data_IF_024545310259
#
_entry.id   IF_024545310259
#
_cell.length_a   1.000
_cell.length_b   1.000
_cell.length_c   1.000
_cell.angle_alpha   90.00
_cell.angle_beta   90.00
_cell.angle_gamma   90.00
#
_symmetry.space_group_name_H-M   'P 1'
#
loop_
_entity.id
_entity.type
_entity.pdbx_description
1 polymer ?
#
# COMPACT_ATOMS: atom_id res chain seq x y z
N UNK A 1 14.79 -19.41 44.50
CA UNK A 1 14.39 -20.05 43.59
C UNK A 1 15.38 -19.43 42.31
N UNK A 2 16.34 -19.98 41.72
CA UNK A 2 16.92 -19.86 40.85
C UNK A 2 16.68 -20.10 39.24
N UNK A 3 16.61 -19.40 38.70
CA UNK A 3 15.95 -19.20 36.83
C UNK A 3 17.00 -19.29 36.10
N UNK A 4 17.21 -20.99 35.95
CA UNK A 4 18.74 -20.72 34.81
C UNK A 4 18.20 -19.90 33.58
N UNK A 5 19.21 -19.05 32.62
CA UNK A 5 19.41 -18.38 31.51
C UNK A 5 19.94 -19.44 30.48
N UNK A 6 18.90 -19.71 29.87
CA UNK A 6 19.31 -20.57 28.20
C UNK A 6 19.73 -19.49 27.52
N UNK A 7 20.86 -19.65 26.86
CA UNK A 7 21.10 -18.96 25.56
C UNK A 7 21.43 -19.46 24.78
N UNK A 8 20.74 -19.11 23.64
CA UNK A 8 21.09 -20.50 22.17
C UNK A 8 21.37 -19.85 21.17
N UNK A 9 22.50 -20.00 21.09
CA UNK A 9 23.31 -19.12 20.08
C UNK A 9 22.80 -20.09 18.57
N UNK A 10 22.53 -19.30 17.64
CA UNK A 10 22.08 -19.55 16.22
C UNK A 10 23.08 -19.10 15.44
N UNK A 11 23.95 -20.28 14.39
CA UNK A 11 24.97 -20.03 14.04
C UNK A 11 24.68 -19.61 12.49
N UNK A 12 25.33 -18.81 11.99
CA UNK A 12 24.93 -18.14 10.54
C UNK A 12 25.36 -19.06 9.67
N UNK A 13 24.93 -19.48 8.50
CA UNK A 13 24.40 -19.99 7.27
C UNK A 13 25.22 -18.85 6.52
N UNK A 14 26.25 -18.47 5.91
CA UNK A 14 26.72 -17.28 4.51
C UNK A 14 26.74 -18.81 3.33
N UNK A 15 25.96 -18.65 2.47
CA UNK A 15 26.70 -19.43 1.18
C UNK A 15 26.22 -18.32 -0.13
N UNK A 16 27.45 -18.31 -0.33
CA UNK A 16 27.63 -17.41 -1.65
C UNK A 16 27.83 -18.25 -2.75
N UNK A 17 27.19 -17.77 -3.69
CA UNK A 17 27.45 -18.18 -4.81
C UNK A 17 27.47 -17.31 -5.92
N UNK A 18 28.70 -17.20 -6.47
CA UNK A 18 29.45 -16.63 -7.83
C UNK A 18 29.11 -17.43 -9.00
N UNK A 19 28.71 -16.89 -10.18
CA UNK A 19 28.99 -17.34 -11.28
C UNK A 19 28.77 -16.33 -12.55
N UNK A 20 30.34 -15.84 -13.37
CA UNK A 20 30.71 -15.74 -14.04
C UNK A 20 29.96 -16.26 -15.37
N UNK A 21 29.91 -15.66 -16.40
CA UNK A 21 29.62 -16.51 -17.81
C UNK A 21 29.71 -15.06 -18.58
N UNK A 22 30.99 -15.13 -19.26
CA UNK A 22 31.60 -14.14 -20.24
C UNK A 22 30.80 -15.02 -21.44
N UNK A 23 30.30 -14.36 -22.52
CA UNK A 23 30.16 -14.92 -23.82
C UNK A 23 30.45 -13.99 -25.14
N UNK A 24 31.44 -13.76 -25.50
CA UNK A 24 32.17 -12.89 -26.57
C UNK A 24 31.11 -13.38 -27.96
N UNK A 25 31.03 -12.76 -28.44
CA UNK A 25 29.96 -12.97 -30.35
C UNK A 25 30.18 -11.80 -30.92
N UNK A 26 31.34 -11.40 -31.62
CA UNK A 26 31.86 -10.69 -32.86
C UNK A 26 31.02 -10.95 -33.90
N UNK A 27 30.18 -10.45 -35.10
CA UNK A 27 29.65 -10.53 -36.00
C UNK A 27 29.61 -9.38 -36.80
N UNK A 28 30.38 -8.72 -37.82
CA UNK A 28 29.79 -7.65 -38.50
C UNK A 28 28.69 -8.06 -39.47
N UNK A 29 28.00 -6.88 -39.57
CA UNK A 29 27.50 -6.81 -41.23
C UNK A 29 27.03 -5.83 -41.31
N UNK A 30 27.56 -5.12 -42.43
CA UNK A 30 27.73 -3.39 -42.88
C UNK A 30 25.84 -3.53 -43.46
N UNK A 31 25.45 -2.23 -43.99
CA UNK A 31 24.69 -1.64 -44.81
C UNK A 31 23.19 -1.86 -45.00
N UNK A 32 22.28 -1.23 -44.67
CA UNK A 32 21.93 0.12 -45.87
C UNK A 32 21.03 0.75 -45.25
N UNK A 33 20.92 2.02 -45.59
CA UNK A 33 20.13 3.32 -45.27
C UNK A 33 18.34 3.23 -45.72
N UNK A 34 17.63 3.58 -44.93
CA UNK A 34 16.56 3.93 -45.31
C UNK A 34 16.10 4.98 -44.26
N UNK A 35 16.04 6.36 -44.78
CA UNK A 35 15.18 6.82 -44.18
C UNK A 35 13.61 6.87 -44.60
N UNK A 36 13.19 7.10 -43.49
CA UNK A 36 11.30 6.96 -43.11
C UNK A 36 11.18 7.63 -41.86
N UNK A 37 10.85 8.74 -42.15
CA UNK A 37 9.92 9.80 -41.26
C UNK A 37 9.06 9.24 -39.93
N UNK A 38 9.46 9.60 -39.21
CA UNK A 38 8.27 8.88 -38.09
C UNK A 38 6.51 9.99 -38.54
N UNK A 39 5.65 8.65 -38.53
CA UNK A 39 4.23 9.53 -38.33
C UNK A 39 3.85 10.13 -36.93
N UNK A 40 2.93 10.64 -36.72
CA UNK A 40 2.44 11.12 -35.54
C UNK A 40 1.47 9.99 -34.84
N UNK A 41 2.33 9.62 -33.72
CA UNK A 41 2.02 8.31 -32.83
C UNK A 41 0.41 9.07 -32.09
N UNK A 42 -0.75 8.51 -32.97
CA UNK A 42 -2.36 8.03 -31.76
C UNK A 42 -1.69 7.97 -30.57
N UNK A 43 -2.03 8.96 -29.73
CA UNK A 43 -2.14 8.37 -28.25
C UNK A 43 -3.25 7.36 -27.78
N UNK A 44 -3.00 6.45 -27.51
CA UNK A 44 -3.72 5.44 -26.35
C UNK A 44 -4.65 6.14 -26.01
N UNK A 45 -5.93 6.00 -26.47
CA UNK A 45 -7.33 6.06 -25.98
C UNK A 45 -7.58 4.93 -24.38
N UNK A 46 -8.36 5.81 -23.36
CA UNK A 46 -9.17 5.26 -22.83
C UNK A 46 -8.95 4.28 -22.45
N UNK A 47 -8.33 3.90 -21.55
CA UNK A 47 -8.54 2.87 -20.72
C UNK A 47 -9.78 2.47 -19.92
N UNK A 48 -10.73 1.60 -20.53
CA UNK A 48 -12.02 0.54 -20.15
C UNK A 48 -12.03 0.68 -18.59
N UNK A 49 -12.64 1.14 -17.83
CA UNK A 49 -13.02 1.20 -16.80
C UNK A 49 -13.63 -0.31 -16.48
N UNK A 50 -12.59 -0.95 -15.66
CA UNK A 50 -13.09 -2.09 -14.92
C UNK A 50 -14.35 -2.35 -14.47
N UNK A 51 -15.52 -3.43 -14.66
CA UNK A 51 -17.08 -3.56 -14.67
C UNK A 51 -16.67 -4.13 -13.12
N UNK A 52 -16.58 -3.11 -12.10
CA UNK A 52 -16.88 -3.99 -10.76
C UNK A 52 -17.03 -4.29 -10.01
N UNK A 53 -18.04 -5.28 -9.37
CA UNK A 53 -18.64 -5.52 -9.15
C UNK A 53 -19.86 -4.82 -7.88
N UNK A 54 -21.12 -4.74 -8.12
CA UNK A 54 -21.89 -3.93 -6.75
C UNK A 54 -21.17 -4.37 -5.44
N UNK A 55 -20.91 -2.86 -5.00
CA UNK A 55 -20.55 -2.51 -4.03
C UNK A 55 -19.06 -2.01 -3.19
N UNK A 56 -17.90 -1.85 -3.85
CA UNK A 56 -16.78 -1.15 -3.52
C UNK A 56 -15.97 -0.36 -4.41
N UNK A 57 -16.36 0.83 -3.31
CA UNK A 57 -15.69 2.01 -4.16
C UNK A 57 -14.05 1.90 -4.33
N UNK A 58 -13.96 1.94 -5.73
CA UNK A 58 -12.05 2.30 -5.85
C UNK A 58 -11.32 2.87 -4.82
N UNK A 59 -10.53 2.85 -4.10
CA UNK A 59 -9.46 3.43 -3.47
C UNK A 59 -9.00 4.86 -4.15
N UNK A 60 -9.00 5.18 -5.10
CA UNK A 60 -8.18 6.52 -5.25
C UNK A 60 -9.86 7.57 -5.68
N UNK A 61 -11.07 6.94 -5.70
CA UNK A 61 -12.27 7.98 -5.41
C UNK A 61 -12.44 8.21 -4.34
N UNK A 62 -11.92 7.22 -3.07
CA UNK A 62 -12.92 7.34 -1.52
C UNK A 62 -11.72 8.45 -1.16
N UNK A 63 -10.11 8.53 -1.23
CA UNK A 63 -9.24 9.51 -1.31
C UNK A 63 -8.76 10.32 -2.11
N UNK A 64 -9.38 11.48 -2.46
CA UNK A 64 -8.93 12.70 -3.65
C UNK A 64 -7.54 12.85 -3.12
N UNK A 65 -6.24 12.95 -4.54
CA UNK A 65 -5.25 12.95 -4.48
C UNK A 65 -5.07 14.76 -4.00
N UNK A 66 -5.79 15.65 -4.40
CA UNK A 66 -5.75 17.30 -3.79
C UNK A 66 -6.17 16.83 -2.13
N UNK A 67 -7.22 15.66 -1.30
CA UNK A 67 -6.48 16.02 0.03
C UNK A 67 -5.73 15.74 0.91
N UNK A 68 -5.27 14.54 0.18
CA UNK A 68 -3.28 14.32 0.55
C UNK A 68 -2.45 15.04 0.23
N UNK A 69 -2.49 15.83 -0.73
CA UNK A 69 -1.76 17.31 -0.86
C UNK A 69 -1.98 18.62 0.03
N UNK A 70 -3.15 18.44 0.60
CA UNK A 70 -3.43 19.36 1.40
C UNK A 70 -3.35 19.25 2.53
N UNK A 71 -3.58 17.75 3.10
CA UNK A 71 -2.82 17.53 4.73
C UNK A 71 -1.12 17.18 4.86
N UNK A 72 -0.65 17.07 3.45
CA UNK A 72 0.91 17.06 3.49
C UNK A 72 1.66 18.70 3.22
N UNK A 73 1.00 19.27 2.97
CA UNK A 73 1.46 20.77 2.36
C UNK A 73 2.38 20.81 1.09
N UNK A 74 1.84 19.64 0.02
CA UNK A 74 2.85 19.78 -1.12
C UNK A 74 1.27 19.20 -2.13
N UNK A 75 2.27 20.31 -3.39
CA UNK A 75 1.12 20.75 -4.24
C UNK A 75 1.31 19.38 -5.26
N UNK A 76 0.70 19.38 -6.40
CA UNK A 76 0.16 18.78 -7.35
C UNK A 76 0.66 17.02 -7.06
N UNK A 77 0.08 16.73 -6.26
CA UNK A 77 0.07 15.47 -5.64
C UNK A 77 -1.51 14.86 -7.05
N UNK A 78 -1.03 13.39 -7.62
CA UNK A 78 -1.39 12.90 -8.24
C UNK A 78 -2.09 11.63 -7.68
N UNK A 79 -2.72 10.73 -8.40
CA UNK A 79 -3.32 9.34 -7.78
C UNK A 79 -3.14 8.81 -9.05
N UNK A 80 -2.94 7.35 -8.52
CA UNK A 80 -2.89 6.20 -9.37
C UNK A 80 -3.22 5.10 -9.13
N UNK A 81 -4.32 3.96 -9.51
CA UNK A 81 -4.46 3.05 -9.25
C UNK A 81 -3.30 1.85 -9.09
N UNK A 82 -3.08 1.32 -7.41
CA UNK A 82 -1.68 0.41 -7.04
C UNK A 82 -2.20 -0.65 -7.20
N UNK A 83 -1.34 -1.78 -6.84
CA UNK A 83 -1.63 -3.58 -6.96
C UNK A 83 -2.88 -3.89 -5.83
N UNK A 84 -3.53 -4.88 -7.07
CA UNK A 84 -4.35 -6.00 -5.95
C UNK A 84 -4.13 -6.42 -5.36
N UNK A 85 -4.49 -7.00 -3.83
CA UNK A 85 -3.56 -8.14 -3.27
C UNK A 85 -4.51 -8.95 -2.63
N UNK A 86 -4.55 -9.92 -3.05
CA UNK A 86 -5.24 -11.07 -2.49
C UNK A 86 -4.73 -11.67 -1.10
N UNK A 87 -5.73 -11.57 -0.14
CA UNK A 87 -4.88 -12.35 1.47
C UNK A 87 -5.56 -13.37 1.55
N UNK A 88 -5.37 -14.36 0.74
CA UNK A 88 -6.06 -16.09 0.35
C UNK A 88 -6.13 -16.62 2.10
N UNK A 89 -5.18 -16.48 2.80
CA UNK A 89 -5.15 -16.83 4.19
C UNK A 89 -6.51 -16.67 4.97
N UNK A 90 -6.60 -15.65 4.67
CA UNK A 90 -8.02 -15.00 5.25
C UNK A 90 -8.83 -14.43 4.71
N UNK A 91 -9.16 -14.14 3.52
CA UNK A 91 -10.08 -14.03 2.59
C UNK A 91 -10.45 -12.39 2.35
N UNK A 92 -9.32 -11.84 2.57
CA UNK A 92 -8.87 -10.46 2.13
C UNK A 92 -8.50 -10.19 1.12
N UNK A 93 -9.58 -9.17 0.38
CA UNK A 93 -8.93 -8.79 -0.98
C UNK A 93 -8.84 -7.09 -0.51
N UNK A 94 -7.61 -6.72 -1.04
CA UNK A 94 -6.84 -5.17 -1.08
C UNK A 94 -6.85 -4.91 -2.24
N UNK A 95 -7.53 -3.54 -2.56
CA UNK A 95 -7.41 -2.87 -3.55
C UNK A 95 -6.51 -1.84 -3.38
N UNK A 96 -5.58 -1.06 -3.56
CA UNK A 96 -5.22 0.41 -3.31
C UNK A 96 -4.42 1.41 -4.27
N UNK A 97 -4.61 2.78 -3.70
CA UNK A 97 -4.37 4.00 -4.93
C UNK A 97 -2.80 4.52 -4.31
N UNK A 98 -2.07 4.84 -5.22
CA UNK A 98 -0.56 5.04 -4.89
C UNK A 98 -0.82 7.22 -5.19
N UNK A 99 -0.65 7.72 -4.32
CA UNK A 99 -0.34 8.62 -4.16
C UNK A 99 1.17 9.24 -4.79
N UNK A 100 1.68 10.27 -5.81
CA UNK A 100 2.89 10.93 -5.91
C UNK A 100 2.61 12.23 -6.38
N UNK A 101 3.54 12.84 -6.06
CA UNK A 101 4.43 14.08 -6.53
C UNK A 101 5.74 14.51 -7.44
N UNK A 102 6.09 14.93 -8.10
CA UNK A 102 7.06 15.24 -8.96
C UNK A 102 8.11 14.14 -8.95
N UNK A 103 6.97 12.69 -9.49
CA UNK A 103 8.11 11.25 -9.77
C UNK A 103 8.07 10.59 -8.63
N UNK A 104 7.74 11.32 -7.01
CA UNK A 104 8.03 10.55 -5.83
C UNK A 104 6.83 9.79 -5.31
N UNK A 105 6.75 8.78 -4.95
CA UNK A 105 5.90 8.08 -4.06
C UNK A 105 5.59 8.80 -2.59
N UNK A 106 4.10 9.37 -2.27
CA UNK A 106 3.78 10.17 -0.72
C UNK A 106 3.42 9.29 -0.14
N UNK A 107 2.87 8.12 -0.24
CA UNK A 107 2.40 7.28 0.39
C UNK A 107 1.11 6.60 -0.29
N UNK A 108 0.18 5.38 0.00
CA UNK A 108 -0.71 4.65 -0.22
C UNK A 108 -1.86 4.41 0.54
N UNK A 109 -3.37 4.15 0.18
CA UNK A 109 -4.14 4.20 0.59
C UNK A 109 -4.85 2.43 0.40
N UNK A 110 -4.93 1.70 0.83
CA UNK A 110 -5.57 0.33 0.97
C UNK A 110 -6.75 0.01 1.43
N UNK A 111 -7.64 -0.51 0.73
CA UNK A 111 -9.11 -1.20 1.50
C UNK A 111 -8.80 -2.39 1.17
N UNK A 112 -8.90 -3.23 2.04
CA UNK A 112 -9.31 -4.74 2.28
C UNK A 112 -10.24 -4.89 2.75
N UNK A 113 -11.16 -5.36 1.65
CA UNK A 113 -12.73 -6.14 2.42
C UNK A 113 -12.25 -7.65 2.84
N UNK A 114 -12.71 -8.24 3.50
CA UNK A 114 -13.19 -9.62 4.22
C UNK A 114 -14.45 -10.69 4.16
N UNK A 115 -14.60 -10.42 2.54
CA UNK A 115 -15.84 -11.21 2.15
C UNK A 115 -16.13 -12.72 2.87
N UNK A 116 -17.00 -12.90 3.73
CA UNK A 116 -17.38 -14.39 3.94
C UNK A 116 -16.91 -14.29 5.41
N UNK A 117 -15.64 -13.34 6.27
CA UNK A 117 -15.35 -12.91 7.64
C UNK A 117 -16.35 -13.09 8.52
N UNK A 118 -16.47 -13.30 9.56
CA UNK A 118 -17.23 -13.01 10.83
C UNK A 118 -16.17 -12.31 11.71
N UNK A 119 -14.98 -11.68 11.61
CA UNK A 119 -14.58 -10.84 12.42
C UNK A 119 -14.97 -9.94 12.67
N UNK A 120 -14.42 -8.83 13.58
CA UNK A 120 -15.47 -7.94 13.99
C UNK A 120 -14.05 -7.00 14.19
N UNK A 121 -14.42 -5.59 13.87
CA UNK A 121 -13.27 -4.39 13.08
C UNK A 121 -12.62 -4.51 14.50
N UNK A 122 -12.96 -3.99 15.84
CA UNK A 122 -12.51 -4.02 17.04
C UNK A 122 -11.64 -4.81 17.43
N UNK A 123 -11.67 -6.25 16.81
CA UNK A 123 -10.90 -7.71 16.76
C UNK A 123 -9.79 -7.80 16.01
N UNK A 124 -9.63 -6.82 14.67
CA UNK A 124 -8.82 -6.43 13.60
C UNK A 124 -7.78 -5.61 14.19
N UNK A 125 -8.53 -4.45 14.86
CA UNK A 125 -7.18 -3.23 15.34
C UNK A 125 -6.41 -4.00 16.52
N UNK A 126 -7.73 -4.94 17.72
CA UNK A 126 -6.78 -5.25 18.95
C UNK A 126 -5.78 -6.34 17.81
N UNK A 127 -5.62 -7.18 16.77
CA UNK A 127 -4.55 -8.17 16.23
C UNK A 127 -3.70 -7.15 15.71
N UNK A 128 -3.58 -6.00 15.18
CA UNK A 128 -2.68 -4.78 14.60
C UNK A 128 -1.91 -4.61 15.69
N UNK A 129 -2.58 -3.91 16.74
CA UNK A 129 -1.94 -3.62 18.21
C UNK A 129 -0.80 -4.42 18.49
N UNK A 130 -1.37 -5.85 18.36
CA UNK A 130 -0.65 -7.05 19.62
C UNK A 130 0.68 -7.02 18.29
N UNK A 131 0.13 -6.89 16.64
CA UNK A 131 1.24 -7.40 16.15
C UNK A 131 2.44 -5.99 15.57
N UNK A 132 1.55 -4.66 16.03
CA UNK A 132 2.81 -3.89 15.96
C UNK A 132 3.23 -3.00 16.47
N UNK A 133 4.69 -3.41 17.44
CA UNK A 133 5.65 -2.51 18.09
C UNK A 133 4.67 -1.04 18.27
N UNK A 134 4.88 -0.04 19.49
CA UNK A 134 4.67 0.91 19.16
C UNK A 134 3.14 1.64 18.83
N UNK A 135 1.94 0.78 18.66
CA UNK A 135 1.13 1.04 17.60
C UNK A 135 -0.27 1.81 19.24
N UNK A 136 -0.47 3.31 18.70
CA UNK A 136 -1.58 3.60 19.52
C UNK A 136 -3.06 3.41 18.85
N UNK A 137 -3.61 3.97 19.73
CA UNK A 137 -5.19 4.02 19.38
C UNK A 137 -5.71 5.36 18.81
N UNK A 138 -6.95 5.25 17.78
CA UNK A 138 -6.83 6.58 17.27
C UNK A 138 -8.48 6.52 17.70
N UNK A 139 -8.96 7.42 18.02
CA UNK A 139 -9.92 7.62 18.43
C UNK A 139 -11.07 8.58 17.08
N UNK A 140 -12.08 7.92 16.74
CA UNK A 140 -13.35 8.72 15.93
C UNK A 140 -12.74 8.61 14.49
N UNK A 141 -12.19 7.47 14.15
CA UNK A 141 -12.02 6.88 12.59
C UNK A 141 -12.64 5.47 12.59
N UNK A 142 -13.69 5.71 11.79
CA UNK A 142 -14.10 4.09 11.99
C UNK A 142 -14.83 3.47 13.38
N UNK A 143 -15.15 2.44 13.39
CA UNK A 143 -15.53 1.71 14.85
C UNK A 143 -14.23 1.48 15.10
N UNK A 144 -13.09 1.23 15.19
CA UNK A 144 -11.82 1.23 15.79
C UNK A 144 -10.62 2.22 15.01
N UNK A 145 -9.71 2.76 15.00
CA UNK A 145 -8.34 2.55 14.71
C UNK A 145 -7.26 2.43 15.18
N UNK A 146 -5.78 2.54 14.31
CA UNK A 146 -4.50 2.71 14.91
C UNK A 146 -3.69 3.37 14.27
N UNK A 147 -2.31 4.08 14.82
CA UNK A 147 -1.65 4.46 14.14
C UNK A 147 -0.33 3.77 15.14
N UNK A 148 0.75 3.20 13.61
CA UNK A 148 2.45 3.05 13.58
C UNK A 148 3.02 2.93 12.95
N UNK A 149 4.28 3.29 13.32
CA UNK A 149 5.47 3.78 12.83
C UNK A 149 6.26 2.52 12.64
N UNK A 150 6.97 2.08 11.62
CA UNK A 150 7.64 1.29 11.43
C UNK A 150 9.14 1.39 11.11
N UNK A 151 10.15 1.50 12.31
CA UNK A 151 11.38 1.87 12.26
C UNK A 151 12.43 1.29 10.77
N UNK A 152 12.10 0.01 10.52
CA UNK A 152 12.61 -0.92 9.47
C UNK A 152 12.19 -0.31 8.11
N UNK A 153 10.68 0.27 7.71
CA UNK A 153 10.53 0.99 6.58
C UNK A 153 10.52 2.09 6.19
N UNK A 154 10.90 2.68 7.56
CA UNK A 154 10.44 4.47 7.57
C UNK A 154 9.46 4.92 7.10
N UNK A 155 8.43 3.61 7.27
CA UNK A 155 6.83 4.09 7.21
C UNK A 155 6.17 4.55 8.23
N UNK A 156 4.96 4.95 8.43
CA UNK A 156 4.08 5.38 9.25
C UNK A 156 2.84 4.46 8.49
N UNK A 157 1.70 4.18 9.62
CA UNK A 157 0.28 3.45 8.81
C UNK A 157 -0.63 4.09 9.84
N UNK A 158 -2.06 4.60 9.54
CA UNK A 158 -2.92 5.06 10.19
C UNK A 158 -4.24 3.70 9.56
N UNK A 159 -4.20 2.66 10.31
CA UNK A 159 -5.66 1.93 9.57
C UNK A 159 -6.27 2.38 10.77
N UNK A 160 -7.84 1.77 9.95
CA UNK A 160 -9.20 2.21 10.58
C UNK A 160 -9.73 0.51 10.12
N UNK A 161 -10.52 0.35 11.14
CA UNK A 161 -11.54 -1.05 10.65
C UNK A 161 -12.91 -0.68 10.97
N UNK A 162 -14.24 -1.36 9.81
CA UNK A 162 -15.14 -0.92 9.88
C UNK A 162 -16.07 -1.80 9.31
N UNK A 163 -17.89 -1.69 9.19
CA UNK A 163 -18.18 -2.75 8.91
C UNK A 163 -18.87 -2.16 8.02
N UNK A 164 -19.04 -2.62 6.52
CA UNK A 164 -19.36 -1.78 5.16
C UNK A 164 -20.66 -3.00 4.31
N UNK A 165 -21.73 -2.95 4.78
CA UNK A 165 -22.72 -3.83 4.55
C UNK A 165 -22.98 -5.19 4.77
N UNK A 166 -22.15 -5.47 6.24
CA UNK A 166 -22.12 -5.93 7.15
C UNK A 166 -20.91 -7.14 6.54
N UNK A 167 -19.74 -6.37 5.99
CA UNK A 167 -18.41 -6.83 5.32
C UNK A 167 -17.25 -6.25 6.17
N UNK A 168 -16.25 -6.89 7.11
CA UNK A 168 -15.55 -6.26 7.42
C UNK A 168 -14.57 -5.79 6.67
N UNK A 169 -14.15 -4.54 6.71
CA UNK A 169 -13.47 -3.51 5.77
C UNK A 169 -12.09 -3.35 6.84
N UNK A 170 -11.03 -3.28 5.96
CA UNK A 170 -9.53 -2.38 7.12
C UNK A 170 -9.14 -1.16 5.98
N UNK A 171 -9.45 -0.37 6.39
CA UNK A 171 -8.47 0.81 5.33
C UNK A 171 -7.43 1.25 5.93
N UNK A 172 -6.63 1.18 5.35
CA UNK A 172 -5.22 2.00 5.80
C UNK A 172 -4.27 3.03 4.78
N UNK A 173 -3.81 4.16 5.26
CA UNK A 173 -2.76 4.87 4.34
C UNK A 173 -1.61 4.51 5.34
N UNK A 174 -0.80 4.30 4.36
CA UNK A 174 0.97 4.10 4.76
C UNK A 174 1.79 5.62 4.05
N UNK A 175 2.30 5.76 4.55
CA UNK A 175 3.53 6.98 4.14
C UNK A 175 4.41 6.70 4.76
N UNK A 176 5.45 7.86 4.44
CA UNK A 176 6.87 8.47 4.65
C UNK A 176 7.20 8.29 6.72
N UNK A 177 7.93 7.90 7.57
CA UNK A 177 8.01 7.49 8.86
C UNK A 177 7.35 9.95 9.49
N UNK A 178 7.82 10.42 8.19
CA UNK A 178 7.46 11.54 9.09
C UNK A 178 6.32 11.85 9.28
N UNK A 179 5.29 11.27 8.46
CA UNK A 179 3.80 11.52 8.53
C UNK A 179 3.46 11.16 10.18
N UNK A 180 2.86 12.02 10.74
CA UNK A 180 2.39 12.17 12.12
C UNK A 180 0.54 11.66 12.32
N UNK A 181 0.33 10.83 13.28
CA UNK A 181 -1.23 10.28 13.45
C UNK A 181 -1.84 11.04 13.21
N UNK A 182 -1.54 13.14 13.40
CA UNK A 182 -2.64 13.53 13.17
C UNK A 182 -2.50 14.58 11.39
N UNK A 183 -1.72 14.31 10.83
CA UNK A 183 -1.54 14.38 9.56
C UNK A 183 -2.25 13.07 9.07
N UNK A 184 -2.50 12.00 9.38
CA UNK A 184 -3.29 10.92 8.52
C UNK A 184 -4.40 10.16 9.33
N UNK A 185 -4.79 11.10 10.13
CA UNK A 185 -6.09 10.68 10.66
C UNK A 185 -7.41 11.34 9.57
N UNK A 186 -7.63 12.56 9.10
CA UNK A 186 -7.50 13.30 8.16
C UNK A 186 -8.20 12.43 7.17
N UNK A 187 -6.95 11.96 6.84
CA UNK A 187 -7.22 11.36 5.19
C UNK A 187 -7.93 9.99 5.36
N UNK A 188 -7.70 9.32 6.39
CA UNK A 188 -8.19 8.00 6.73
C UNK A 188 -9.74 7.70 6.92
N UNK A 189 -9.52 9.00 7.87
CA UNK A 189 -11.22 9.27 8.18
C UNK A 189 -12.22 9.56 6.73
N UNK A 190 -11.66 10.26 5.84
CA UNK A 190 -12.23 10.84 4.60
C UNK A 190 -12.70 9.53 3.48
N UNK A 191 -11.22 8.76 3.70
CA UNK A 191 -11.60 7.41 3.37
C UNK A 191 -12.54 6.15 3.33
N UNK A 192 -12.61 6.01 4.91
CA UNK A 192 -13.46 5.39 5.87
C UNK A 192 -15.04 6.45 5.77
N UNK A 193 -15.25 7.15 5.67
CA UNK A 193 -16.46 8.30 5.39
C UNK A 193 -17.10 8.32 4.07
N UNK A 194 -16.36 7.80 3.02
CA UNK A 194 -16.45 7.87 2.24
C UNK A 194 -16.90 6.18 1.13
N UNK A 195 -16.26 5.25 1.98
CA UNK A 195 -16.68 3.74 1.74
C UNK A 195 -17.87 2.76 1.81
#
# INVERSE_FOLDING_TARGET
MRISRAIILFAAVIATLSACSSGDGKSDNAAKSSSQAPAPSTAPSSSAAPTGGAGAKEPCALLPAEAVGKAISVQGVTSAPGPVQDHAANGGKAKSCVYSAGGKELGALAVTRFEGNKIKPAEMIAALKKAKAGAKDVAGVGEGAVYYATGENKTATLAAAELVDTVPVLVNYTGSAAMTQEMMTPLVKTAVDAN
#
